data_IF_171427005436
#
_entry.id   IF_171427005436
#
_cell.length_a   1.000
_cell.length_b   1.000
_cell.length_c   1.000
_cell.angle_alpha   90.00
_cell.angle_beta   90.00
_cell.angle_gamma   90.00
#
_symmetry.space_group_name_H-M   'P 1'
#
loop_
_entity.id
_entity.type
_entity.pdbx_description
1 polymer ?
#
# COMPACT_ATOMS: atom_id res chain seq x y z
N UNK A 1 8.61 0.76 4.32
CA UNK A 1 7.38 0.68 5.06
C UNK A 1 6.32 1.05 4.31
N UNK A 2 4.70 0.43 4.73
CA UNK A 2 4.04 0.83 3.76
C UNK A 2 3.41 1.91 4.35
N UNK A 3 1.76 2.66 3.92
CA UNK A 3 1.21 3.34 4.28
C UNK A 3 0.47 3.34 5.62
N UNK A 4 0.07 2.20 6.03
CA UNK A 4 -0.87 1.47 6.87
C UNK A 4 0.53 1.66 8.34
N UNK A 5 1.53 1.56 8.24
CA UNK A 5 2.19 1.62 10.08
C UNK A 5 2.38 3.53 9.84
N UNK A 6 2.41 4.32 9.36
CA UNK A 6 2.46 5.58 9.82
C UNK A 6 0.64 5.58 10.27
N UNK A 7 -0.15 5.11 9.56
CA UNK A 7 -1.87 5.58 9.65
C UNK A 7 -2.06 4.93 11.44
N UNK A 8 -1.79 3.84 11.60
CA UNK A 8 -1.76 3.48 12.53
C UNK A 8 -1.02 4.24 13.74
N UNK A 9 0.40 4.73 13.87
CA UNK A 9 0.94 5.42 14.50
C UNK A 9 -0.06 6.73 14.31
N UNK A 10 -0.38 7.40 13.62
CA UNK A 10 -1.10 8.65 13.48
C UNK A 10 -1.65 8.65 14.42
N UNK A 11 -3.20 7.54 14.73
CA UNK A 11 -3.91 7.01 14.99
C UNK A 11 -3.46 7.17 16.90
N UNK A 12 -2.28 6.40 17.06
CA UNK A 12 -1.54 6.32 18.33
C UNK A 12 -1.60 7.82 18.92
N UNK A 13 -0.82 8.47 18.39
CA UNK A 13 -0.58 10.09 18.54
C UNK A 13 -1.83 10.63 19.02
N UNK A 14 -2.84 10.85 17.77
CA UNK A 14 -3.90 11.26 18.18
C UNK A 14 -4.58 11.03 20.18
N UNK A 15 -4.48 9.49 20.50
CA UNK A 15 -5.13 9.30 21.78
C UNK A 15 -4.13 9.55 22.20
N UNK A 16 -2.69 9.50 22.33
CA UNK A 16 -1.55 9.94 23.60
C UNK A 16 -1.94 11.26 23.67
N UNK A 17 -2.37 12.47 22.89
CA UNK A 17 -2.13 13.82 22.77
C UNK A 17 -0.87 14.12 23.60
N UNK A 18 0.06 14.07 22.71
CA UNK A 18 1.52 14.27 23.55
C UNK A 18 2.65 14.26 22.14
N UNK A 19 3.42 15.41 22.27
CA UNK A 19 3.80 15.69 20.67
C UNK A 19 5.68 14.94 20.99
N UNK A 20 5.76 13.78 21.45
CA UNK A 20 6.88 13.23 21.58
C UNK A 20 7.61 11.91 20.44
N UNK A 21 5.90 11.85 20.23
CA UNK A 21 6.23 10.72 18.32
C UNK A 21 6.25 11.64 17.24
N UNK A 22 5.89 12.74 17.36
CA UNK A 22 5.90 13.85 16.36
C UNK A 22 7.36 13.76 15.63
N UNK A 23 8.39 13.55 15.98
CA UNK A 23 9.60 13.94 15.38
C UNK A 23 9.93 12.45 14.74
N UNK A 24 9.89 10.94 15.26
CA UNK A 24 9.55 9.96 14.70
C UNK A 24 8.35 9.95 13.54
N UNK A 25 7.49 10.67 13.64
CA UNK A 25 6.18 10.52 12.34
C UNK A 25 6.69 11.25 11.51
N UNK A 26 7.35 12.50 11.41
CA UNK A 26 7.41 13.54 10.58
C UNK A 26 8.76 12.97 9.51
N UNK A 27 9.71 11.73 10.17
CA UNK A 27 10.78 10.94 9.62
C UNK A 27 9.93 10.33 8.22
N UNK A 28 9.20 9.47 9.01
CA UNK A 28 8.45 8.37 8.16
C UNK A 28 7.45 9.25 6.93
N UNK A 29 6.79 10.23 7.14
CA UNK A 29 5.88 11.19 6.14
C UNK A 29 7.08 11.10 5.03
N UNK A 30 8.27 11.80 5.97
CA UNK A 30 9.75 12.19 4.71
C UNK A 30 9.85 11.42 3.77
N UNK A 31 9.97 10.02 4.46
CA UNK A 31 10.13 9.01 3.86
C UNK A 31 9.18 8.31 2.63
N UNK A 32 7.99 8.48 3.16
CA UNK A 32 6.28 8.00 2.54
C UNK A 32 6.66 8.53 1.08
N UNK A 33 6.56 10.37 1.50
CA UNK A 33 6.64 11.50 0.13
C UNK A 33 8.10 11.00 -0.85
N UNK A 34 9.19 10.41 -0.39
CA UNK A 34 10.35 10.44 -0.94
C UNK A 34 10.18 8.92 -1.73
N UNK A 35 9.15 8.38 -1.93
CA UNK A 35 8.71 7.25 -2.29
C UNK A 35 7.47 7.11 -3.13
N UNK A 36 6.98 8.33 -3.62
CA UNK A 36 5.92 9.26 -3.84
C UNK A 36 6.16 9.31 -5.28
N UNK A 37 6.16 8.96 -6.85
CA UNK A 37 6.15 9.32 -8.04
C UNK A 37 5.16 10.60 -8.30
N UNK A 38 5.67 11.17 -9.30
CA UNK A 38 4.71 12.48 -9.45
C UNK A 38 3.86 12.30 -10.12
N UNK A 39 3.46 10.76 -10.49
CA UNK A 39 2.13 10.57 -10.81
C UNK A 39 1.16 9.77 -9.53
N UNK A 40 1.29 10.12 -8.90
CA UNK A 40 1.44 9.57 -7.29
C UNK A 40 1.44 8.44 -7.21
N UNK A 41 1.58 7.44 -7.79
CA UNK A 41 1.72 5.98 -7.32
C UNK A 41 3.20 6.06 -6.45
N UNK A 42 3.39 4.88 -5.95
CA UNK A 42 4.48 4.57 -4.80
C UNK A 42 5.59 3.85 -5.42
N UNK A 43 6.71 3.74 -5.47
CA UNK A 43 7.64 3.42 -5.80
C UNK A 43 7.86 1.77 -4.61
N UNK A 44 7.67 0.97 -4.90
CA UNK A 44 7.17 -0.45 -4.37
C UNK A 44 8.52 -1.13 -4.83
N UNK A 45 9.20 -0.30 -5.54
CA UNK A 45 10.68 -1.35 -5.11
C UNK A 45 11.32 -1.11 -3.83
N UNK A 46 11.36 0.48 -2.92
CA UNK A 46 11.63 0.71 -2.09
C UNK A 46 10.81 -0.11 -0.35
N UNK A 47 10.12 -0.60 -0.94
CA UNK A 47 9.06 -1.52 0.52
C UNK A 47 9.81 -3.30 0.63
N UNK A 48 10.08 -3.23 1.75
CA UNK A 48 10.32 -4.27 1.86
C UNK A 48 8.74 -5.16 2.92
N UNK A 49 7.83 -4.78 2.40
CA UNK A 49 6.40 -5.29 3.21
C UNK A 49 5.28 -6.09 2.35
N UNK A 50 5.95 -7.42 1.94
CA UNK A 50 5.61 -7.86 0.94
C UNK A 50 3.95 -7.82 0.97
N UNK A 51 3.40 -8.49 2.42
CA UNK A 51 1.67 -7.89 2.35
C UNK A 51 1.16 -7.20 1.83
N UNK A 52 1.88 -5.57 2.00
CA UNK A 52 1.26 -4.58 1.73
C UNK A 52 1.35 -4.42 0.39
N UNK A 53 2.10 -5.26 -0.77
CA UNK A 53 2.71 -4.75 -1.34
C UNK A 53 1.36 -4.37 -2.72
N UNK A 54 1.37 -3.24 -3.56
CA UNK A 54 0.56 -2.92 -4.06
C UNK A 54 -1.15 -3.01 -3.82
N UNK A 55 -1.38 -3.07 -2.51
CA UNK A 55 -2.61 -2.67 -1.75
C UNK A 55 -3.38 -1.68 -2.05
N UNK A 56 -4.33 -0.66 -2.91
CA UNK A 56 -5.37 0.34 -2.95
C UNK A 56 -5.29 0.82 -1.92
N UNK A 57 -5.24 0.10 -0.88
CA UNK A 57 -5.32 0.78 0.57
C UNK A 57 -4.15 1.75 0.95
N UNK A 58 -3.19 1.15 0.65
CA UNK A 58 -1.45 1.84 0.59
C UNK A 58 -2.07 3.99 0.56
N UNK A 59 -2.78 3.78 -0.61
CA UNK A 59 -2.89 5.10 -0.64
C UNK A 59 -3.71 5.46 0.20
N UNK A 60 -5.00 5.20 0.55
CA UNK A 60 -6.06 5.84 1.35
C UNK A 60 -5.15 6.09 2.58
N UNK A 61 -4.49 5.00 3.61
CA UNK A 61 -3.74 5.08 4.74
C UNK A 61 -3.17 6.23 4.59
N UNK A 62 -2.49 6.92 3.32
CA UNK A 62 -1.21 8.21 3.33
C UNK A 62 -1.86 9.09 3.00
N UNK A 63 -2.87 9.17 3.08
CA UNK A 63 -3.79 10.29 2.71
C UNK A 63 -3.98 11.17 4.38
N UNK A 64 -4.38 10.87 5.12
CA UNK A 64 -4.30 11.24 6.69
C UNK A 64 -3.61 11.48 7.18
N UNK A 65 -1.97 10.32 6.95
CA UNK A 65 -0.60 10.75 7.22
C UNK A 65 0.05 12.46 6.66
N UNK A 66 0.15 12.21 5.23
CA UNK A 66 0.32 13.36 4.92
C UNK A 66 -0.36 14.41 5.19
N UNK A 67 -2.29 14.81 5.49
CA UNK A 67 -2.48 15.50 6.03
C UNK A 67 -2.42 16.31 7.07
N UNK A 68 -2.09 15.31 7.70
CA UNK A 68 -0.96 15.54 9.37
C UNK A 68 0.42 16.11 8.87
N UNK A 69 1.03 15.57 7.92
CA UNK A 69 2.44 16.41 7.57
C UNK A 69 2.40 17.64 7.02
N UNK A 70 1.24 18.13 7.05
CA UNK A 70 1.05 19.89 6.59
C UNK A 70 1.41 21.07 7.80
N UNK A 71 1.23 20.34 8.74
CA UNK A 71 2.18 20.93 10.00
C UNK A 71 3.78 21.39 10.13
N UNK A 72 4.20 20.52 9.49
CA UNK A 72 5.68 20.54 9.05
C UNK A 72 6.40 21.18 7.76
N UNK A 73 5.21 21.02 6.57
CA UNK A 73 5.14 21.25 5.32
C UNK A 73 4.12 21.35 4.33
N UNK A 74 3.90 22.25 3.96
CA UNK A 74 2.74 22.39 3.21
C UNK A 74 2.47 21.74 2.44
N UNK A 75 3.72 21.30 1.61
CA UNK A 75 3.68 20.46 0.16
C UNK A 75 3.14 18.95 0.30
N UNK A 76 2.86 18.77 1.05
CA UNK A 76 2.25 17.15 1.57
C UNK A 76 0.83 17.36 1.20
N UNK A 77 0.43 18.18 1.11
CA UNK A 77 -0.81 18.63 0.51
C UNK A 77 -1.14 17.97 -0.99
N UNK A 78 -0.17 18.27 -1.34
CA UNK A 78 0.16 17.86 -2.53
C UNK A 78 0.07 16.32 -2.97
N UNK A 79 0.88 15.79 -1.81
CA UNK A 79 1.00 14.37 -1.88
C UNK A 79 -0.32 13.81 -1.61
N UNK A 80 -0.78 14.10 -0.57
CA UNK A 80 -2.18 13.97 -0.31
C UNK A 80 -3.31 13.74 -1.33
N UNK A 81 -3.35 14.49 -2.44
CA UNK A 81 -4.33 14.85 -3.32
C UNK A 81 -3.41 14.06 -4.59
N UNK A 82 -2.34 13.69 -4.72
CA UNK A 82 -1.74 12.34 -5.49
C UNK A 82 -1.95 11.24 -5.28
N UNK A 83 -1.79 10.87 -3.82
CA UNK A 83 -2.48 9.17 -3.55
C UNK A 83 -4.26 9.66 -3.58
N UNK A 84 -4.78 10.17 -3.35
CA UNK A 84 -6.29 10.57 -3.22
C UNK A 84 -6.87 10.10 -4.86
N UNK A 85 -6.05 10.53 -6.09
CA UNK A 85 -6.26 10.59 -7.38
C UNK A 85 -5.77 8.85 -7.81
N UNK A 86 -4.78 8.66 -7.20
CA UNK A 86 -4.34 6.65 -7.95
C UNK A 86 -5.35 6.36 -7.48
N UNK A 87 -5.89 6.34 -5.83
CA UNK A 87 -7.14 5.88 -5.43
C UNK A 87 -8.31 6.02 -6.30
N UNK A 88 -8.81 6.65 -6.38
CA UNK A 88 -10.11 6.91 -7.80
C UNK A 88 -9.69 6.28 -8.61
N UNK A 89 -8.72 6.06 -9.32
CA UNK A 89 -8.59 5.34 -10.47
C UNK A 89 -8.50 3.62 -9.92
N UNK A 90 -8.51 2.93 -8.82
CA UNK A 90 -8.92 1.91 -7.91
C UNK A 90 -10.43 1.87 -7.80
N UNK A 91 -11.36 2.69 -7.80
CA UNK A 91 -12.54 2.29 -7.34
C UNK A 91 -13.42 2.57 -8.85
N UNK A 92 -14.15 1.39 -8.85
CA UNK A 92 -14.95 1.32 -10.20
C UNK A 92 -16.51 1.02 -9.45
N UNK A 93 -16.75 0.98 -8.17
CA UNK A 93 -18.10 1.03 -6.98
C UNK A 93 -17.33 1.18 -6.04
N UNK A 94 -17.12 -0.12 -5.29
CA UNK A 94 -15.90 -0.63 -4.61
C UNK A 94 -14.60 -0.66 -4.50
N UNK A 95 -13.85 -0.31 -3.91
CA UNK A 95 -12.27 -0.15 -4.03
C UNK A 95 -11.97 -2.37 -4.25
N UNK A 96 -10.87 -1.98 -5.37
CA UNK A 96 -10.25 -3.06 -5.73
C UNK A 96 -9.21 -3.49 -4.69
N UNK A 97 -8.72 -4.94 -4.10
CA UNK A 97 -7.77 -5.13 -3.20
C UNK A 97 -6.33 -4.56 -3.87
N UNK A 98 -6.20 -4.64 -5.03
CA UNK A 98 -4.90 -3.99 -5.49
C UNK A 98 -5.26 -2.85 -6.65
N UNK A 99 -3.85 -1.92 -6.37
CA UNK A 99 -3.82 -1.34 -7.93
C UNK A 99 -3.91 -1.46 -8.89
N UNK A 100 -4.53 -1.09 -9.86
CA UNK A 100 -4.48 -1.67 -11.29
C UNK A 100 -2.97 -1.56 -11.97
N UNK A 101 -2.48 -2.35 -12.79
CA UNK A 101 -1.64 -2.25 -13.69
C UNK A 101 -2.04 -2.44 -14.96
N UNK A 102 -1.53 -1.78 -16.21
CA UNK A 102 -1.27 -2.19 -17.41
C UNK A 102 -0.55 -3.53 -17.49
N UNK A 103 -0.45 -4.63 -18.79
CA UNK A 103 0.79 -5.34 -19.60
C UNK A 103 1.41 -4.65 -20.42
N UNK A 104 1.76 -3.47 -20.10
CA UNK A 104 3.15 -2.82 -20.93
C UNK A 104 3.35 -2.47 -20.00
N UNK A 105 3.10 -2.21 -18.64
CA UNK A 105 4.04 -2.00 -17.72
C UNK A 105 4.65 -3.07 -16.76
N UNK A 106 4.20 -4.46 -17.05
CA UNK A 106 4.85 -5.81 -16.40
C UNK A 106 6.54 -5.59 -16.74
N UNK A 107 7.43 -5.69 -18.08
CA UNK A 107 8.31 -5.91 -17.94
C UNK A 107 8.84 -5.13 -16.70
N UNK A 108 8.97 -3.53 -16.62
CA UNK A 108 9.24 -2.71 -15.62
C UNK A 108 9.20 -3.43 -13.99
N UNK A 109 7.91 -4.09 -14.36
CA UNK A 109 7.70 -4.31 -12.98
C UNK A 109 8.42 -5.67 -12.06
N UNK A 110 9.22 -6.48 -13.02
CA UNK A 110 9.43 -7.74 -13.02
C UNK A 110 10.87 -7.01 -12.28
N UNK A 111 11.62 -5.66 -12.59
CA UNK A 111 12.94 -5.19 -11.75
C UNK A 111 12.36 -4.89 -10.77
N UNK A 112 11.52 -3.97 -10.71
CA UNK A 112 10.76 -3.72 -9.11
C UNK A 112 10.56 -5.39 -8.19
N UNK A 113 9.77 -6.13 -8.61
CA UNK A 113 10.11 -7.17 -7.99
C UNK A 113 11.34 -8.24 -7.51
N UNK A 114 12.13 -7.81 -8.24
CA UNK A 114 13.80 -8.30 -8.48
C UNK A 114 14.50 -7.44 -7.13
N UNK A 115 14.04 -5.83 -7.26
CA UNK A 115 14.80 -5.25 -6.52
C UNK A 115 13.75 -5.38 -4.85
N UNK A 116 13.04 -5.71 -4.62
CA UNK A 116 11.99 -5.95 -3.64
C UNK A 116 12.24 -7.01 -3.06
N UNK A 117 12.48 -7.69 -4.00
CA UNK A 117 13.08 -9.42 -3.23
C UNK A 117 14.46 -9.35 -2.74
N UNK A 118 15.23 -8.62 -3.03
CA UNK A 118 16.68 -8.53 -2.49
C UNK A 118 16.32 -7.32 -1.28
N UNK A 119 15.70 -6.72 -0.78
CA UNK A 119 15.43 -6.05 0.05
C UNK A 119 15.90 -6.94 1.27
N UNK A 120 16.89 -6.57 2.31
CA UNK A 120 17.49 -7.16 3.41
C UNK A 120 18.43 -8.00 3.10
N UNK A 121 18.72 -8.81 4.69
CA UNK A 121 20.29 -9.93 4.12
C UNK A 121 19.18 -11.28 4.82
N UNK A 122 18.73 -11.37 3.47
CA UNK A 122 17.89 -12.76 3.71
C UNK A 122 18.48 -14.18 3.53
N UNK A 123 18.30 -15.27 3.33
CA UNK A 123 18.48 -16.15 2.20
C UNK A 123 17.95 -16.41 1.09
N UNK A 124 18.77 -17.01 0.64
CA UNK A 124 18.64 -17.24 -1.26
C UNK A 124 17.06 -17.68 -1.07
N UNK A 125 16.64 -18.75 -0.34
CA UNK A 125 15.36 -19.78 -0.94
C UNK A 125 13.77 -18.54 -0.51
N UNK A 126 14.36 -17.81 1.06
CA UNK A 126 13.68 -16.54 0.85
C UNK A 126 13.41 -15.56 -0.01
N UNK A 127 14.79 -15.10 -0.88
CA UNK A 127 14.87 -13.92 -1.94
C UNK A 127 14.15 -14.53 -2.97
N UNK A 128 14.12 -15.63 -3.41
CA UNK A 128 13.22 -16.76 -4.33
C UNK A 128 12.13 -16.77 -4.18
N UNK A 129 11.45 -17.39 -2.55
CA UNK A 129 10.00 -16.77 -2.34
C UNK A 129 9.12 -15.80 -2.38
N UNK A 130 10.13 -14.60 -2.25
CA UNK A 130 9.65 -13.21 -2.17
C UNK A 130 9.53 -12.61 -3.45
N UNK A 131 10.65 -13.34 -4.48
CA UNK A 131 10.29 -13.02 -5.80
C UNK A 131 9.14 -13.69 -6.68
N UNK A 132 8.92 -14.55 -6.24
CA UNK A 132 7.78 -15.69 -6.54
C UNK A 132 6.23 -15.12 -6.53
N UNK A 133 6.30 -14.51 -5.02
CA UNK A 133 5.40 -13.97 -4.53
C UNK A 133 4.91 -12.75 -5.33
N UNK A 134 5.75 -12.02 -5.48
CA UNK A 134 5.84 -10.49 -5.99
C UNK A 134 5.08 -10.64 -7.34
N UNK A 135 5.62 -11.46 -7.94
CA UNK A 135 5.62 -12.01 -9.26
C UNK A 135 3.97 -12.71 -9.43
N UNK A 136 3.48 -13.32 -8.68
CA UNK A 136 2.36 -13.61 -8.20
C UNK A 136 1.48 -12.44 -7.94
N UNK A 137 1.80 -11.03 -7.71
CA UNK A 137 1.08 -10.51 -7.04
C UNK A 137 0.84 -9.51 -7.94
N UNK A 138 1.93 -9.35 -9.10
CA UNK A 138 2.03 -8.43 -10.56
C UNK A 138 0.92 -8.91 -11.52
N UNK A 139 0.83 -10.46 -11.59
CA UNK A 139 -0.60 -11.41 -12.43
C UNK A 139 -1.34 -10.87 -11.74
N UNK A 140 -1.83 -10.76 -10.53
CA UNK A 140 -2.88 -10.71 -9.40
C UNK A 140 -3.66 -9.08 -10.54
N UNK A 141 -2.90 -8.16 -9.51
CA UNK A 141 -3.19 -6.54 -9.82
C UNK A 141 -4.05 -6.59 -11.43
N UNK A 142 -3.44 -7.24 -12.32
CA UNK A 142 -3.41 -6.88 -13.86
C UNK A 142 -4.70 -7.57 -14.60
N UNK A 143 -5.19 -8.84 -13.79
CA UNK A 143 -6.48 -9.22 -14.27
C UNK A 143 -7.42 -9.09 -13.12
N UNK A 144 -8.89 -8.62 -13.94
CA UNK A 144 -9.98 -8.66 -13.01
C UNK A 144 -10.90 -10.07 -12.83
N UNK A 145 -10.93 -10.08 -11.68
CA UNK A 145 -12.70 -11.05 -11.70
C UNK A 145 -13.78 -10.02 -10.51
N UNK A 146 -14.62 -10.90 -10.77
CA UNK A 146 -16.04 -10.41 -9.79
C UNK A 146 -16.06 -11.71 -8.57
N UNK A 147 -14.96 -12.64 -8.83
CA UNK A 147 -14.84 -13.68 -7.86
C UNK A 147 -13.38 -14.04 -7.56
N UNK A 148 -13.62 -14.57 -5.86
CA UNK A 148 -12.30 -14.62 -5.66
C UNK A 148 -11.89 -16.32 -6.00
N UNK A 149 -10.68 -16.76 -6.66
CA UNK A 149 -9.87 -17.94 -7.04
C UNK A 149 -9.05 -17.84 -6.30
N UNK A 150 -8.68 -18.99 -5.23
CA UNK A 150 -7.53 -19.26 -4.93
C UNK A 150 -6.63 -20.50 -5.27
N UNK A 151 -6.83 -21.19 -6.31
CA UNK A 151 -6.96 -22.41 -6.65
C UNK A 151 -4.99 -22.22 -7.05
N UNK A 152 -4.74 -21.31 -7.96
CA UNK A 152 -3.66 -21.36 -8.48
C UNK A 152 -2.44 -20.80 -7.51
N UNK A 153 -3.07 -20.00 -6.41
CA UNK A 153 -2.43 -20.00 -5.11
C UNK A 153 -1.97 -20.51 -4.42
N UNK A 154 -2.49 -21.59 -3.67
CA UNK A 154 -3.07 -22.89 -3.32
C UNK A 154 -1.96 -24.00 -3.74
N UNK A 155 -2.08 -23.92 -4.97
CA UNK A 155 -1.45 -25.08 -6.08
C UNK A 155 0.19 -24.09 -5.50
N UNK A 156 0.50 -22.93 -5.87
CA UNK A 156 2.09 -22.70 -5.65
C UNK A 156 2.46 -23.08 -4.26
N UNK A 157 1.53 -22.48 -3.10
CA UNK A 157 2.14 -22.69 -1.80
C UNK A 157 2.34 -24.01 -1.39
N UNK A 158 1.44 -25.20 -2.10
CA UNK A 158 1.63 -26.66 -2.12
C UNK A 158 2.91 -27.07 -2.33
N UNK A 159 3.47 -26.81 -3.82
CA UNK A 159 4.54 -27.09 -4.51
C UNK A 159 6.01 -26.54 -3.94
N UNK A 160 5.81 -25.17 -3.24
CA UNK A 160 6.62 -24.34 -3.05
C UNK A 160 7.30 -24.75 -1.23
N UNK A 161 5.74 -25.66 -0.14
CA UNK A 161 5.87 -25.84 0.87
C UNK A 161 6.00 -24.64 1.83
N UNK A 162 4.80 -24.25 1.59
CA UNK A 162 4.68 -22.63 2.24
C UNK A 162 3.03 -22.60 3.26
N UNK A 163 3.27 -22.65 4.24
CA UNK A 163 2.69 -22.68 5.36
C UNK A 163 2.11 -20.93 5.04
N UNK A 164 1.20 -20.61 4.20
CA UNK A 164 0.34 -19.15 3.98
C UNK A 164 -0.83 -19.36 5.23
N UNK A 165 -0.52 -18.68 6.02
CA UNK A 165 -1.88 -17.73 6.83
C UNK A 165 -2.65 -17.20 5.92
N UNK A 166 -2.72 -16.92 4.97
CA UNK A 166 -3.88 -16.11 4.31
C UNK A 166 -3.84 -16.57 2.84
N UNK A 167 -5.43 -16.99 2.75
CA UNK A 167 -5.62 -16.79 0.99
C UNK A 167 -5.48 -15.86 0.25
N UNK A 168 -4.43 -15.92 -1.13
CA UNK A 168 -4.02 -15.02 -1.72
C UNK A 168 -5.45 -15.05 -3.06
N UNK A 169 -5.81 -14.08 -4.00
CA UNK A 169 -6.89 -14.13 -4.95
C UNK A 169 -6.33 -14.14 -5.88
N UNK A 170 -6.30 -14.86 -6.89
CA UNK A 170 -5.51 -15.20 -8.07
C UNK A 170 -5.39 -13.47 -9.03
N UNK A 171 -6.70 -13.42 -8.64
CA UNK A 171 -7.43 -12.00 -9.77
C UNK A 171 -7.52 -10.68 -8.53
N UNK A 172 -7.11 -9.47 -9.47
CA UNK A 172 -7.57 -8.32 -8.79
C UNK A 172 -9.58 -8.79 -8.46
N UNK A 173 -9.81 -7.75 -7.57
CA UNK A 173 -11.78 -8.49 -7.08
C UNK A 173 -12.34 -7.08 -6.01
N UNK A 174 -13.33 -6.50 -6.51
CA UNK A 174 -13.63 -5.65 -5.46
C UNK A 174 -13.54 -6.27 -4.03
N UNK A 175 -13.28 -5.44 -3.11
CA UNK A 175 -12.76 -6.04 -2.00
C UNK A 175 -13.55 -5.30 -0.81
N UNK A 176 -14.79 -5.51 0.01
CA UNK A 176 -15.48 -4.84 1.22
C UNK A 176 -14.23 -4.55 1.83
N UNK A 177 -13.76 -5.14 2.56
CA UNK A 177 -12.91 -5.03 3.76
C UNK A 177 -11.43 -4.04 3.80
N UNK A 178 -11.26 -4.03 2.62
CA UNK A 178 -10.52 -2.60 1.59
C UNK A 178 -11.34 -1.83 1.32
N UNK A 179 -12.37 -1.87 1.14
CA UNK A 179 -13.64 -0.56 1.15
C UNK A 179 -13.92 0.01 2.47
N UNK A 180 -14.22 -0.69 3.09
CA UNK A 180 -14.06 -0.19 4.74
C UNK A 180 -13.28 0.76 5.65
N UNK A 181 -11.98 0.22 5.10
CA UNK A 181 -9.97 0.64 5.46
C UNK A 181 -10.34 2.00 4.90
N UNK A 182 -10.70 2.36 3.41
CA UNK A 182 -10.58 2.95 2.82
C UNK A 182 -11.63 4.23 3.47
N UNK A 183 -12.95 4.40 3.47
CA UNK A 183 -13.81 4.85 4.23
C UNK A 183 -13.29 5.22 5.73
N UNK A 184 -12.80 4.56 6.70
CA UNK A 184 -12.10 4.76 7.95
C UNK A 184 -11.08 6.03 7.63
N UNK A 185 -9.97 5.75 6.35
CA UNK A 185 -8.87 6.74 6.50
C UNK A 185 -9.45 7.97 5.81
N UNK A 186 -10.44 8.16 4.77
CA UNK A 186 -10.94 9.55 4.11
C UNK A 186 -11.98 10.34 5.11
N UNK A 187 -12.94 9.13 5.83
CA UNK A 187 -13.79 9.88 7.21
C UNK A 187 -12.30 10.78 8.29
N UNK A 188 -11.49 9.76 8.86
CA UNK A 188 -10.69 10.64 9.52
C UNK A 188 -10.07 11.62 8.88
N UNK A 189 -9.33 11.31 7.91
CA UNK A 189 -8.68 13.16 6.96
C UNK A 189 -9.69 14.17 7.13
N UNK A 190 -11.11 14.03 6.75
CA UNK A 190 -11.87 14.85 7.10
C UNK A 190 -11.97 15.52 8.25
N UNK A 191 -12.69 14.44 9.25
CA UNK A 191 -12.33 15.01 10.57
C UNK A 191 -11.24 16.07 11.25
N UNK A 192 -10.31 15.39 10.72
CA UNK A 192 -8.39 16.25 11.19
C UNK A 192 -8.19 16.90 10.20
N UNK A 193 -8.83 17.47 9.13
CA UNK A 193 -8.90 18.65 8.09
C UNK A 193 -9.67 19.65 8.90
N UNK A 194 -10.92 19.49 9.19
CA UNK A 194 -11.70 19.96 9.88
C UNK A 194 -10.50 21.15 11.14
N UNK A 195 -9.97 20.30 12.29
CA UNK A 195 -9.44 20.38 13.10
C UNK A 195 -7.95 21.58 13.18
N UNK A 196 -7.56 21.07 12.10
CA UNK A 196 -6.68 22.13 11.48
C UNK A 196 -7.02 23.70 11.24
N UNK A 197 -8.17 23.98 10.69
CA UNK A 197 -8.82 25.21 10.36
C UNK A 197 -9.32 26.15 11.54
N UNK A 198 -9.05 25.23 12.45
CA UNK A 198 -9.82 25.88 13.73
C UNK A 198 -8.95 25.88 14.59
#
# INVERSE_FOLDING_TARGET
>A
MAGISPYLLLKIIDSLDNGWLDHEFEKGIKWLASVQFPDGKFDWSRSGLMFAYYLSGAYAFSIPCFIYGTKWNSTYSENAEKALNVLGLNVKDIVNRWENASMISFPASIFTTFNTANIGNYPLSHRLFRFGYGMYRQFSRRRFSNSVNPEMFNLLSGILGIESSTIEPDNNFPDLFMTSEVLDCLSYSISRGSKNQS
#
